data_IF_924530892693
#
_entry.id   IF_924530892693
#
_cell.length_a   1.000
_cell.length_b   1.000
_cell.length_c   1.000
_cell.angle_alpha   90.00
_cell.angle_beta   90.00
_cell.angle_gamma   90.00
#
_symmetry.space_group_name_H-M   'P 1'
#
loop_
_entity.id
_entity.type
_entity.pdbx_description
1 polymer ?
#
# COMPACT_ATOMS: atom_id res chain seq x y z
N UNK A 1 -32.32 16.81 -10.69
CA UNK A 1 -32.38 16.69 -11.82
C UNK A 1 -33.77 17.12 -12.56
N UNK A 2 -34.16 18.13 -13.18
CA UNK A 2 -35.26 18.49 -14.06
C UNK A 2 -35.01 17.99 -15.68
N UNK A 3 -35.74 16.98 -16.20
CA UNK A 3 -35.65 16.54 -17.68
C UNK A 3 -36.20 17.60 -18.11
N UNK A 4 -35.95 18.40 -19.39
CA UNK A 4 -36.02 19.48 -20.02
C UNK A 4 -36.97 18.81 -21.10
N UNK A 5 -38.24 18.74 -21.12
CA UNK A 5 -39.43 18.39 -22.04
C UNK A 5 -39.22 18.33 -23.01
N UNK A 6 -38.62 19.79 -23.62
CA UNK A 6 -38.27 20.61 -25.00
C UNK A 6 -37.48 20.12 -25.22
N UNK A 7 -36.39 19.13 -24.75
CA UNK A 7 -35.28 18.90 -25.52
C UNK A 7 -35.51 17.27 -26.08
N UNK A 8 -36.48 16.71 -25.60
CA UNK A 8 -37.25 14.76 -26.27
C UNK A 8 -38.14 15.57 -27.02
N UNK A 9 -37.29 15.46 -28.20
CA UNK A 9 -38.38 15.78 -29.29
C UNK A 9 -39.49 14.72 -29.55
N UNK A 10 -40.45 15.34 -30.41
CA UNK A 10 -41.87 15.01 -29.69
C UNK A 10 -42.39 13.56 -30.94
N UNK A 11 -41.67 12.89 -30.82
CA UNK A 11 -41.57 11.60 -32.05
C UNK A 11 -40.65 10.66 -31.47
N UNK A 12 -39.95 10.86 -30.07
CA UNK A 12 -38.67 10.21 -29.42
C UNK A 12 -39.90 9.01 -28.60
N UNK A 13 -39.57 7.45 -29.09
CA UNK A 13 -40.37 6.29 -28.02
C UNK A 13 -39.59 6.27 -26.53
N UNK A 14 -38.47 6.48 -27.24
CA UNK A 14 -37.46 6.25 -26.03
C UNK A 14 -36.41 7.65 -25.56
N UNK A 15 -35.85 7.91 -24.62
CA UNK A 15 -34.74 8.96 -24.30
C UNK A 15 -33.75 8.22 -23.50
N UNK A 16 -32.06 8.13 -23.88
CA UNK A 16 -31.02 7.49 -23.13
C UNK A 16 -30.64 8.64 -22.54
N UNK A 17 -30.65 8.37 -21.30
CA UNK A 17 -30.53 8.85 -20.18
C UNK A 17 -28.83 8.98 -19.52
N UNK A 18 -27.52 9.35 -20.17
CA UNK A 18 -26.79 9.04 -19.30
C UNK A 18 -25.94 10.18 -17.87
N UNK A 19 -26.01 10.00 -16.85
CA UNK A 19 -25.81 10.68 -15.86
C UNK A 19 -24.23 10.84 -15.45
N UNK A 20 -23.33 11.73 -15.87
CA UNK A 20 -21.96 11.42 -15.22
C UNK A 20 -21.69 12.18 -13.91
N UNK A 21 -21.39 11.56 -12.75
CA UNK A 21 -20.86 12.57 -11.54
C UNK A 21 -19.56 12.42 -10.93
N UNK A 22 -19.24 12.88 -10.45
CA UNK A 22 -18.08 12.92 -9.32
C UNK A 22 -18.54 12.36 -7.92
N UNK A 23 -18.41 11.35 -7.42
CA UNK A 23 -18.66 11.16 -5.91
C UNK A 23 -17.39 11.73 -5.21
N UNK A 24 -17.35 12.81 -4.38
CA UNK A 24 -16.23 13.18 -3.47
C UNK A 24 -16.42 12.43 -1.98
N UNK A 25 -16.02 10.79 -2.18
CA UNK A 25 -16.34 9.97 -0.98
C UNK A 25 -14.92 8.74 -1.34
N UNK A 26 -14.56 8.39 -0.55
CA UNK A 26 -13.52 7.62 -0.54
C UNK A 26 -14.39 6.14 -0.49
N UNK A 27 -15.49 5.93 0.04
CA UNK A 27 -15.85 5.19 0.57
C UNK A 27 -17.35 4.50 -0.10
N UNK A 28 -18.36 4.74 -1.47
CA UNK A 28 -18.96 4.43 -1.80
C UNK A 28 -19.02 2.91 -2.35
N UNK A 29 -17.40 3.01 -2.90
CA UNK A 29 -16.76 1.62 -3.68
C UNK A 29 -16.86 0.27 -2.66
N UNK A 30 -16.40 1.05 -0.83
CA UNK A 30 -16.24 0.30 0.07
C UNK A 30 -17.86 -0.51 0.42
N UNK A 31 -18.83 0.55 0.23
CA UNK A 31 -20.35 -0.09 0.44
C UNK A 31 -20.36 -1.02 -0.13
N UNK A 32 -20.08 -0.58 -1.55
CA UNK A 32 -20.43 -1.52 -2.46
C UNK A 32 -19.93 -3.05 -2.39
N UNK A 33 -18.84 -3.24 -2.17
CA UNK A 33 -17.78 -4.16 -2.41
C UNK A 33 -17.56 -4.58 -0.75
N UNK A 34 -17.26 -6.24 -0.39
CA UNK A 34 -16.62 -6.57 0.72
C UNK A 34 -15.24 -6.91 0.15
N UNK A 35 -14.26 -6.46 0.51
CA UNK A 35 -12.60 -6.69 0.20
C UNK A 35 -12.30 -7.63 1.84
N UNK A 36 -11.46 -8.43 1.52
CA UNK A 36 -10.56 -9.45 2.66
C UNK A 36 -9.38 -9.70 2.32
N UNK A 37 -8.75 -9.93 2.94
CA UNK A 37 -7.23 -10.42 3.31
C UNK A 37 -7.04 -11.28 3.92
N UNK A 38 -5.86 -12.07 4.06
CA UNK A 38 -5.41 -13.14 5.15
C UNK A 38 -3.97 -13.55 4.92
N UNK A 39 -3.07 -13.48 5.75
CA UNK A 39 -1.86 -14.07 5.09
C UNK A 39 -1.87 -15.68 5.28
N UNK A 40 -2.04 -16.92 4.35
CA UNK A 40 -2.40 -18.00 4.32
C UNK A 40 -1.16 -19.02 4.64
N UNK A 41 0.10 -18.74 5.21
CA UNK A 41 1.14 -18.79 5.52
C UNK A 41 2.34 -19.26 4.79
N UNK A 42 3.48 -19.48 5.02
CA UNK A 42 4.75 -19.14 5.01
C UNK A 42 4.32 -20.61 3.70
N UNK A 43 5.13 -20.39 2.65
CA UNK A 43 5.27 -21.39 1.76
C UNK A 43 7.10 -21.73 1.51
N UNK A 44 7.29 -22.01 2.50
CA UNK A 44 8.53 -22.50 2.60
C UNK A 44 10.17 -21.71 2.27
N UNK A 45 10.59 -21.44 3.33
CA UNK A 45 11.54 -20.76 3.30
C UNK A 45 11.76 -19.72 2.66
N UNK A 46 11.08 -18.73 1.76
CA UNK A 46 11.36 -17.75 0.75
C UNK A 46 10.56 -16.54 0.47
N UNK A 47 8.69 -17.42 0.12
CA UNK A 47 7.99 -16.81 0.08
C UNK A 47 6.66 -17.23 0.83
N UNK A 48 6.42 -15.71 1.32
CA UNK A 48 4.92 -15.69 1.90
C UNK A 48 3.64 -15.27 1.12
N UNK A 49 2.76 -16.26 0.97
CA UNK A 49 0.87 -16.17 0.39
C UNK A 49 0.34 -15.25 1.38
N UNK A 50 -0.45 -14.74 0.60
CA UNK A 50 -1.62 -13.80 1.02
C UNK A 50 -2.54 -13.87 0.12
N UNK A 51 -3.65 -14.56 0.87
CA UNK A 51 -4.79 -14.75 0.30
C UNK A 51 -5.86 -13.30 0.10
N UNK A 52 -6.51 -13.04 -1.30
CA UNK A 52 -7.04 -12.14 -1.04
C UNK A 52 -8.47 -12.18 -1.72
N UNK A 53 -9.54 -12.17 -1.39
CA UNK A 53 -11.41 -12.04 -1.51
C UNK A 53 -11.80 -10.44 -2.01
N UNK A 54 -12.51 -10.30 -2.68
CA UNK A 54 -13.23 -9.41 -2.90
C UNK A 54 -14.72 -9.62 -3.89
N UNK A 55 -15.82 -8.85 -3.12
CA UNK A 55 -17.45 -9.76 -3.92
C UNK A 55 -17.97 -8.22 -3.86
N UNK A 56 -18.94 -8.15 -4.51
CA UNK A 56 -20.28 -7.57 -4.77
C UNK A 56 -21.12 -7.59 -3.40
N UNK A 57 -21.35 -6.42 -2.43
CA UNK A 57 -22.47 -6.33 -1.39
C UNK A 57 -23.92 -6.54 -2.05
N UNK A 58 -24.83 -7.00 -1.57
CA UNK A 58 -26.13 -6.66 -1.94
C UNK A 58 -26.61 -7.04 -3.01
N UNK A 59 -25.56 -8.20 -3.79
CA UNK A 59 -26.35 -9.09 -5.51
C UNK A 59 -27.36 -8.82 -5.52
N UNK A 60 -28.67 -9.10 -4.57
CA UNK A 60 -30.12 -9.21 -5.37
C UNK A 60 -30.30 -7.93 -5.20
N UNK A 61 -30.13 -7.13 -4.43
CA UNK A 61 -31.39 -5.62 -4.86
C UNK A 61 -30.30 -5.01 -6.12
N UNK A 62 -28.90 -5.08 -6.01
CA UNK A 62 -28.62 -4.70 -7.28
C UNK A 62 -28.89 -5.17 -8.28
N UNK A 63 -28.82 -6.86 -8.61
CA UNK A 63 -30.17 -7.45 -9.57
C UNK A 63 -31.41 -6.65 -10.29
N UNK A 64 -31.90 -6.64 -8.75
CA UNK A 64 -33.38 -6.17 -8.84
C UNK A 64 -33.49 -4.61 -9.42
N UNK A 65 -32.72 -3.66 -8.68
CA UNK A 65 -33.32 -2.19 -9.23
C UNK A 65 -32.17 -1.72 -10.23
N UNK A 66 -31.32 -2.45 -10.86
CA UNK A 66 -29.90 -2.05 -11.79
C UNK A 66 -30.14 -3.09 -12.57
N UNK A 67 -30.10 -2.74 -14.05
CA UNK A 67 -29.70 -3.68 -15.30
C UNK A 67 -28.44 -4.60 -15.22
N UNK A 68 -27.46 -3.53 -15.86
CA UNK A 68 -25.77 -4.21 -15.51
C UNK A 68 -25.28 -2.81 -14.56
N UNK A 69 -24.14 -3.62 -13.64
CA UNK A 69 -23.20 -3.06 -13.04
C UNK A 69 -21.66 -3.45 -13.52
N UNK A 70 -21.26 -2.69 -13.76
CA UNK A 70 -19.44 -3.22 -13.74
C UNK A 70 -18.63 -2.43 -12.67
N UNK A 71 -18.18 -2.80 -11.59
CA UNK A 71 -17.07 -1.74 -10.93
C UNK A 71 -15.64 -2.31 -11.24
N UNK A 72 -14.85 -1.33 -12.04
CA UNK A 72 -13.98 -1.47 -12.60
C UNK A 72 -12.68 -0.85 -11.53
N UNK A 73 -11.54 -1.40 -11.48
CA UNK A 73 -10.50 -0.74 -10.65
C UNK A 73 -10.40 -1.02 -8.89
N UNK A 74 -11.41 -2.10 -9.12
CA UNK A 74 -12.10 -2.28 -7.59
C UNK A 74 -10.25 -2.53 -6.89
N UNK A 75 -9.92 -1.77 -6.03
CA UNK A 75 -9.20 -1.88 -4.84
C UNK A 75 -9.11 -2.71 -3.25
N UNK A 76 -8.04 -3.77 -3.40
CA UNK A 76 -7.86 -5.19 -2.60
C UNK A 76 -6.28 -4.38 -1.24
N UNK A 77 -6.32 -3.86 -0.75
CA UNK A 77 -4.92 -3.38 -0.19
C UNK A 77 -4.62 -4.89 0.95
N UNK A 78 -3.51 -4.96 0.51
CA UNK A 78 -2.74 -6.07 1.10
C UNK A 78 -1.38 -5.62 1.88
N UNK A 79 -1.21 -5.48 3.87
CA UNK A 79 -0.22 -5.41 4.56
C UNK A 79 1.19 -6.58 4.42
N UNK A 80 1.87 -5.85 4.13
CA UNK A 80 3.31 -7.34 3.87
C UNK A 80 3.84 -6.62 5.00
N UNK A 81 4.50 -7.01 5.68
CA UNK A 81 4.97 -7.03 7.32
C UNK A 81 6.89 -7.19 6.91
N UNK A 82 7.39 -5.79 7.24
CA UNK A 82 8.55 -6.08 6.26
C UNK A 82 9.36 -5.41 7.70
N UNK A 83 9.17 -4.67 8.67
CA UNK A 83 9.49 -4.06 10.13
C UNK A 83 11.20 -4.92 10.29
N UNK A 84 10.57 -6.42 11.06
CA UNK A 84 11.53 -7.02 11.63
C UNK A 84 12.80 -7.48 10.45
N UNK A 85 12.67 -8.00 9.06
CA UNK A 85 13.45 -8.28 8.35
C UNK A 85 14.06 -7.10 8.29
N UNK A 86 14.20 -6.00 7.51
CA UNK A 86 14.84 -4.86 7.44
C UNK A 86 15.34 -4.38 8.96
N UNK A 87 15.11 -4.63 9.97
CA UNK A 87 15.84 -4.51 11.19
C UNK A 87 16.87 -5.35 10.99
N UNK A 88 16.73 -6.72 10.75
CA UNK A 88 17.86 -7.85 10.52
C UNK A 88 18.83 -7.60 9.80
N UNK A 89 18.61 -6.98 8.34
CA UNK A 89 19.18 -6.46 7.66
C UNK A 89 20.17 -5.37 7.41
N UNK A 90 20.01 -4.20 8.71
CA UNK A 90 20.48 -3.33 9.03
C UNK A 90 21.87 -3.02 9.59
N UNK A 91 22.82 -2.75 9.33
CA UNK A 91 23.55 -2.68 10.56
C UNK A 91 23.46 -1.56 11.86
N UNK A 92 24.10 -2.25 13.03
CA UNK A 92 23.76 -1.72 14.13
C UNK A 92 23.93 -0.48 14.55
N UNK A 93 25.37 -0.30 14.08
CA UNK A 93 25.37 1.46 14.27
C UNK A 93 24.50 2.07 13.47
N UNK A 94 23.68 1.27 12.48
CA UNK A 94 22.84 2.15 11.64
C UNK A 94 21.54 2.41 12.36
N UNK A 95 21.59 1.40 13.04
CA UNK A 95 20.46 1.38 13.70
C UNK A 95 20.20 2.40 15.17
N UNK A 96 21.30 2.75 15.85
CA UNK A 96 21.38 3.13 16.84
C UNK A 96 21.70 4.52 16.15
N UNK A 97 21.78 5.25 15.30
CA UNK A 97 21.85 6.67 15.05
C UNK A 97 20.84 6.99 14.64
N UNK A 98 20.07 6.47 14.16
CA UNK A 98 18.58 5.94 13.64
C UNK A 98 17.51 6.33 15.38
N UNK A 99 17.40 5.65 16.13
CA UNK A 99 17.23 5.41 16.93
C UNK A 99 17.07 6.70 18.04
N UNK A 100 18.78 7.15 17.89
CA UNK A 100 19.12 8.30 18.43
C UNK A 100 18.39 9.58 18.11
N UNK A 101 18.47 9.90 16.88
CA UNK A 101 17.70 10.51 16.11
C UNK A 101 16.13 10.87 15.94
N UNK A 102 15.57 9.76 16.03
CA UNK A 102 14.13 9.57 16.52
C UNK A 102 13.59 9.81 17.78
N UNK A 103 14.46 9.54 19.08
CA UNK A 103 14.10 9.92 20.08
C UNK A 103 14.49 11.34 20.49
N UNK A 104 15.56 12.05 19.69
CA UNK A 104 15.73 13.48 19.77
C UNK A 104 14.52 13.92 19.38
N UNK A 105 14.06 14.03 17.94
CA UNK A 105 12.88 14.18 17.11
C UNK A 105 11.51 14.16 18.23
N UNK A 106 11.20 13.37 18.87
CA UNK A 106 10.18 12.89 20.04
C UNK A 106 10.45 13.19 21.42
N UNK A 107 11.83 13.76 21.33
CA UNK A 107 11.90 14.70 22.62
C UNK A 107 11.35 15.99 23.00
N UNK A 108 10.92 16.38 23.81
CA UNK A 108 10.45 17.46 24.20
C UNK A 108 10.60 18.73 24.89
N UNK A 109 11.45 18.45 26.00
CA UNK A 109 12.92 18.83 26.78
C UNK A 109 13.65 19.58 25.87
N UNK A 110 14.23 20.53 26.14
CA UNK A 110 15.20 21.31 25.46
C UNK A 110 16.74 20.89 25.14
N UNK A 111 17.06 20.67 26.55
CA UNK A 111 18.73 20.29 26.71
C UNK A 111 18.43 18.70 26.69
N UNK A 112 17.69 17.78 26.89
CA UNK A 112 17.60 16.18 26.67
C UNK A 112 17.77 15.72 24.95
N UNK A 113 16.90 16.93 24.56
CA UNK A 113 17.21 16.93 23.03
C UNK A 113 18.43 17.49 22.37
N UNK A 114 18.97 18.18 23.09
CA UNK A 114 20.01 18.79 22.51
C UNK A 114 21.48 17.44 23.01
N UNK A 115 21.37 16.80 24.15
CA UNK A 115 22.27 15.78 23.93
C UNK A 115 22.12 14.49 23.60
N UNK A 116 21.03 14.30 22.87
CA UNK A 116 20.66 13.33 21.65
C UNK A 116 21.18 13.67 20.37
N UNK A 117 21.41 14.65 19.96
CA UNK A 117 21.61 15.28 18.60
C UNK A 117 23.08 15.31 18.87
N UNK A 118 23.32 16.39 19.87
CA UNK A 118 25.15 15.83 19.96
C UNK A 118 25.35 14.50 19.81
N UNK A 119 25.00 13.26 20.46
CA UNK A 119 24.98 11.88 20.76
C UNK A 119 25.33 11.09 19.17
N UNK A 120 24.10 11.87 18.35
CA UNK A 120 23.56 11.36 16.97
C UNK A 120 25.03 11.73 16.14
N UNK A 121 25.38 12.81 16.07
CA UNK A 121 26.38 13.38 15.56
C UNK A 121 27.78 13.20 15.87
N UNK A 122 27.96 12.34 17.27
CA UNK A 122 29.51 11.33 17.39
C UNK A 122 29.17 10.01 16.88
N UNK A 123 27.93 9.60 16.72
CA UNK A 123 27.73 8.32 16.06
C UNK A 123 27.88 8.38 14.60
N UNK A 124 27.86 9.34 14.14
CA UNK A 124 27.52 9.51 12.87
C UNK A 124 29.59 10.13 12.13
N UNK A 125 30.04 10.65 12.85
CA UNK A 125 31.36 11.05 12.60
C UNK A 125 32.38 9.76 13.09
N UNK A 126 31.92 9.10 13.89
CA UNK A 126 32.36 7.31 14.16
C UNK A 126 32.23 6.80 13.45
N UNK A 127 31.37 7.19 12.28
CA UNK A 127 31.44 6.33 10.95
C UNK A 127 31.64 6.92 9.65
N UNK A 128 33.10 7.40 9.61
CA UNK A 128 33.27 8.05 8.42
C UNK A 128 32.70 8.30 6.69
N UNK A 129 31.79 7.43 6.74
CA UNK A 129 30.92 7.53 5.12
C UNK A 129 29.82 7.94 4.98
N UNK A 130 30.30 9.18 4.01
CA UNK A 130 29.06 9.53 3.61
C UNK A 130 28.30 8.80 2.33
N UNK A 131 28.66 7.59 2.47
CA UNK A 131 27.42 6.51 2.14
C UNK A 131 26.15 6.02 3.14
N UNK A 132 26.36 6.52 4.43
CA UNK A 132 24.90 5.74 5.26
C UNK A 132 23.69 6.41 4.66
N UNK A 133 23.81 7.76 4.22
CA UNK A 133 22.73 8.48 3.44
C UNK A 133 22.36 7.96 2.16
N UNK A 134 22.94 7.56 1.28
CA UNK A 134 22.84 7.12 0.04
C UNK A 134 22.19 5.73 0.31
N UNK A 135 22.55 5.00 1.14
CA UNK A 135 22.42 3.59 1.19
C UNK A 135 20.76 4.23 2.10
N UNK A 136 20.45 5.04 2.88
CA UNK A 136 19.20 4.89 3.40
C UNK A 136 17.82 6.11 1.98
N UNK A 137 18.74 6.26 1.53
CA UNK A 137 17.90 7.24 -0.16
C UNK A 137 17.25 5.62 -0.76
N UNK A 138 18.09 4.86 -1.34
CA UNK A 138 17.82 3.71 -1.44
C UNK A 138 17.30 2.99 -0.99
N UNK A 139 17.33 2.26 0.49
CA UNK A 139 16.39 1.69 1.30
C UNK A 139 15.09 2.23 0.92
N UNK A 140 14.60 3.41 0.93
CA UNK A 140 13.58 4.05 0.96
C UNK A 140 12.87 3.69 -0.25
N UNK A 141 14.17 4.14 -1.49
CA UNK A 141 13.26 4.02 -2.79
C UNK A 141 12.82 1.96 -3.34
N UNK A 142 13.53 1.33 -2.67
CA UNK A 142 12.54 -0.30 -2.52
C UNK A 142 11.22 0.08 -2.26
N UNK A 143 10.81 0.54 -1.33
CA UNK A 143 8.74 0.72 -0.94
C UNK A 143 8.14 1.85 -2.00
N UNK A 144 8.98 2.01 -3.13
CA UNK A 144 7.89 3.18 -3.77
C UNK A 144 7.32 1.86 -4.95
N UNK A 145 6.28 2.18 -5.66
CA UNK A 145 5.29 1.41 -6.24
C UNK A 145 6.16 0.92 -7.20
N UNK A 146 6.92 1.34 -8.49
CA UNK A 146 8.05 1.03 -9.61
C UNK A 146 8.90 -0.55 -8.94
N UNK A 147 9.23 -0.43 -8.00
CA UNK A 147 10.33 -1.51 -7.27
C UNK A 147 10.35 -2.02 -6.16
N UNK A 148 9.00 -2.03 -5.75
CA UNK A 148 8.37 -2.79 -4.75
C UNK A 148 7.70 -3.94 -5.71
N UNK A 149 7.39 -3.69 -6.94
CA UNK A 149 6.81 -4.59 -7.93
C UNK A 149 7.42 -6.21 -7.96
N UNK A 150 8.81 -5.70 -7.73
CA UNK A 150 9.80 -7.01 -8.13
C UNK A 150 9.71 -8.24 -7.25
N UNK A 151 9.12 -7.44 -5.98
CA UNK A 151 9.54 -8.13 -4.94
C UNK A 151 7.94 -9.04 -4.34
N UNK A 152 7.22 -9.02 -5.40
CA UNK A 152 5.61 -9.11 -5.82
C UNK A 152 5.12 -9.66 -6.11
N UNK A 153 4.18 -10.83 -6.14
CA UNK A 153 3.66 -11.31 -7.56
C UNK A 153 1.76 -11.84 -7.41
N UNK A 154 1.17 -10.64 -7.92
CA UNK A 154 0.18 -10.98 -7.94
C UNK A 154 -0.82 -11.29 -8.84
N UNK A 155 -1.72 -12.61 -8.64
CA UNK A 155 -2.24 -13.53 -9.79
C UNK A 155 -3.64 -12.83 -9.76
N UNK A 156 -3.78 -12.99 -11.13
CA UNK A 156 -5.22 -13.60 -11.52
C UNK A 156 -6.17 -13.79 -10.65
N UNK A 157 -7.35 -13.43 -10.45
CA UNK A 157 -7.64 -12.31 -11.64
C UNK A 157 -7.74 -11.03 -10.89
N UNK A 158 -6.76 -10.84 -10.13
CA UNK A 158 -5.88 -9.62 -9.85
C UNK A 158 -4.82 -9.15 -10.09
N UNK A 159 -4.33 -7.84 -10.51
CA UNK A 159 -3.73 -6.75 -10.71
C UNK A 159 -2.63 -6.12 -9.82
N UNK A 160 -1.36 -6.35 -10.01
CA UNK A 160 -0.36 -5.40 -9.35
C UNK A 160 -1.04 -3.81 -9.21
N UNK A 161 -1.33 -2.91 -8.99
CA UNK A 161 -1.67 -1.21 -9.10
C UNK A 161 -0.45 -0.69 -8.63
N UNK A 162 -0.43 -0.63 -7.12
CA UNK A 162 0.35 0.29 -6.48
C UNK A 162 0.98 -0.51 -5.43
N UNK A 163 2.44 0.37 -4.62
CA UNK A 163 2.67 -0.15 -3.20
C UNK A 163 3.00 0.96 -2.75
N UNK A 164 2.66 1.27 -1.33
CA UNK A 164 2.89 1.94 -0.71
C UNK A 164 3.88 2.17 0.55
N UNK A 165 4.83 2.83 0.95
CA UNK A 165 5.00 2.59 2.28
C UNK A 165 4.15 2.74 3.17
N UNK A 166 4.16 1.60 4.41
CA UNK A 166 3.07 1.40 5.68
C UNK A 166 3.97 2.42 7.15
N UNK A 167 3.50 3.72 6.48
CA UNK A 167 4.58 4.86 7.73
C UNK A 167 3.51 4.96 8.82
N UNK A 168 3.75 5.09 10.26
CA UNK A 168 2.41 5.38 11.35
C UNK A 168 3.10 6.85 11.48
N UNK A 169 2.19 7.58 11.25
CA UNK A 169 1.76 8.93 11.67
C UNK A 169 1.89 10.67 11.25
N UNK A 170 1.72 11.26 11.09
CA UNK A 170 2.07 12.48 10.19
C UNK A 170 3.32 13.43 10.60
N UNK A 171 4.03 13.44 9.99
CA UNK A 171 5.68 14.65 10.28
C UNK A 171 6.74 14.45 10.90
N UNK A 172 7.34 12.99 11.05
CA UNK A 172 8.22 12.84 11.42
C UNK A 172 8.83 11.55 10.94
N UNK A 173 8.40 11.09 9.92
CA UNK A 173 8.63 9.72 9.48
C UNK A 173 9.41 9.47 8.35
N UNK A 174 10.32 10.35 7.79
CA UNK A 174 10.77 10.45 6.85
C UNK A 174 12.20 9.58 7.08
N UNK A 175 12.60 9.47 8.58
CA UNK A 175 13.75 8.90 9.01
C UNK A 175 13.59 7.58 10.20
N UNK A 176 12.52 7.21 10.03
CA UNK A 176 11.95 5.24 10.00
C UNK A 176 12.18 5.08 9.40
N UNK A 177 12.20 3.75 9.42
CA UNK A 177 11.75 2.39 8.31
C UNK A 177 10.90 1.81 8.36
N UNK A 178 9.83 1.89 7.20
CA UNK A 178 8.53 1.30 7.15
C UNK A 178 8.53 0.02 7.44
N UNK A 179 7.11 -0.13 8.20
CA UNK A 179 6.53 -1.52 8.82
C UNK A 179 6.49 -2.20 8.05
N UNK A 180 5.43 -1.68 7.19
CA UNK A 180 5.19 -2.62 5.89
C UNK A 180 4.77 -2.09 4.63
N UNK A 181 4.69 -2.70 4.03
CA UNK A 181 4.62 -2.12 2.44
C UNK A 181 2.99 -3.01 2.21
N UNK A 182 1.83 -1.60 2.02
CA UNK A 182 1.12 -1.56 1.88
C UNK A 182 0.67 -2.14 0.11
N UNK A 183 0.23 -3.18 -0.33
CA UNK A 183 0.52 -3.31 -1.77
C UNK A 183 -0.97 -3.17 -1.98
N UNK A 184 -1.48 -2.27 -3.13
CA UNK A 184 -2.69 -2.65 -4.03
C UNK A 184 -2.98 -2.85 -5.02
N UNK A 185 -3.55 -4.25 -5.14
CA UNK A 185 -4.33 -5.09 -5.99
C UNK A 185 -5.16 -4.41 -6.76
N UNK A 186 -5.67 -4.30 -7.90
CA UNK A 186 -7.16 -4.17 -8.71
C UNK A 186 -7.74 -5.52 -8.96
N UNK A 187 -8.72 -5.32 -9.57
CA UNK A 187 -9.66 -6.23 -10.55
C UNK A 187 -10.89 -5.60 -10.56
N UNK A 188 -11.68 -6.14 -11.78
CA UNK A 188 -12.88 -5.64 -12.20
C UNK A 188 -14.07 -6.79 -11.83
N UNK A 189 -15.06 -6.29 -11.00
CA UNK A 189 -16.35 -6.49 -10.59
C UNK A 189 -17.27 -6.50 -11.52
N UNK A 190 -18.01 -7.16 -11.95
CA UNK A 190 -19.28 -7.28 -12.59
C UNK A 190 -20.70 -8.25 -11.60
N UNK A 191 -21.58 -7.96 -12.34
CA UNK A 191 -22.54 -8.78 -11.98
C UNK A 191 -22.44 -10.65 -12.81
N UNK A 192 -22.11 -10.50 -13.70
CA UNK A 192 -21.46 -11.68 -13.99
C UNK A 192 -20.44 -12.31 -13.34
N UNK A 193 -19.33 -11.69 -13.01
CA UNK A 193 -18.45 -11.71 -12.14
C UNK A 193 -18.41 -11.24 -10.46
N UNK A 194 -19.42 -11.81 -9.69
CA UNK A 194 -19.43 -10.91 -8.26
C UNK A 194 -18.53 -10.36 -6.96
N UNK A 195 -17.70 -11.74 -7.69
CA UNK A 195 -16.68 -11.89 -6.66
C UNK A 195 -15.63 -12.88 -7.06
N UNK A 196 -14.44 -12.82 -6.40
CA UNK A 196 -13.15 -12.90 -6.83
C UNK A 196 -12.40 -13.54 -5.82
N UNK A 197 -11.08 -14.25 -5.88
CA UNK A 197 -10.11 -15.00 -5.10
C UNK A 197 -8.99 -15.00 -5.66
N UNK A 198 -8.22 -14.68 -4.68
CA UNK A 198 -7.12 -14.96 -5.37
C UNK A 198 -5.68 -14.93 -4.07
N UNK A 199 -4.28 -14.83 -4.89
CA UNK A 199 -3.12 -14.47 -4.07
C UNK A 199 -1.91 -13.36 -4.62
N UNK A 200 -1.28 -13.03 -3.35
CA UNK A 200 -0.41 -11.74 -3.50
C UNK A 200 0.43 -12.94 -3.06
N UNK A 201 1.95 -13.25 -3.86
CA UNK A 201 2.65 -13.71 -3.22
C UNK A 201 4.01 -12.87 -2.95
N UNK A 202 4.04 -12.78 -1.87
CA UNK A 202 5.90 -11.75 -1.30
C UNK A 202 6.69 -12.66 -1.58
N UNK A 203 7.78 -11.94 -2.36
CA UNK A 203 8.91 -12.87 -2.94
C UNK A 203 9.34 -12.43 -1.47
N UNK A 204 9.57 -12.62 -0.25
CA UNK A 204 10.60 -12.25 0.91
C UNK A 204 12.45 -12.17 0.85
N UNK A 205 12.34 -13.59 0.09
CA UNK A 205 13.70 -13.96 -0.09
C UNK A 205 14.42 -13.09 -1.00
N UNK A 206 14.12 -12.78 -1.74
CA UNK A 206 14.84 -11.75 -2.91
C UNK A 206 14.67 -10.18 -2.31
N UNK A 207 14.29 -9.84 -1.13
CA UNK A 207 13.66 -8.64 -1.16
C UNK A 207 15.04 -8.45 -0.05
N UNK A 208 15.88 -9.19 0.77
CA UNK A 208 16.48 -10.04 1.96
C UNK A 208 17.85 -9.92 0.99
N UNK A 209 17.70 -10.17 -0.58
CA UNK A 209 18.95 -10.49 -1.26
C UNK A 209 19.35 -9.00 -1.61
N UNK A 210 18.78 -8.58 -1.79
CA UNK A 210 18.57 -6.98 -2.56
C UNK A 210 19.13 -5.61 -1.08
N UNK A 211 18.31 -5.77 0.28
CA UNK A 211 18.45 -5.39 1.31
C UNK A 211 20.00 -5.59 1.42
N UNK A 212 20.37 -6.91 1.43
CA UNK A 212 22.13 -7.12 1.69
C UNK A 212 22.82 -6.48 0.52
N UNK A 213 22.27 -6.61 -0.74
CA UNK A 213 23.39 -5.60 -1.84
C UNK A 213 23.55 -4.42 -1.01
N UNK A 214 22.75 -3.43 -0.51
CA UNK A 214 22.27 -2.21 -0.58
C UNK A 214 23.61 -2.24 1.25
N UNK A 215 23.30 -2.56 2.14
CA UNK A 215 24.24 -3.20 3.08
C UNK A 215 25.66 -3.20 3.39
N UNK A 216 26.03 -4.08 2.29
CA UNK A 216 27.34 -4.43 1.97
C UNK A 216 28.29 -3.25 1.75
#
# INVERSE_FOLDING_TARGET
MILDSVKIGPKADAALLTIEYELDGRDVVSTLVASRWKADSYVGGDEEKHWMTAQLRYLKALETGYGEIDLRDVDVSVNIGIYERLRAAMPLGFLRSADTLIAAIRESERNRRFDLLGKYRELRMAKSSSDDYSKFAELNSVFITPHFREFVDVQPPFFYWAAYPGRIGAGREAYEPPKFSQVVSRLDLSRHKPAAEGYLVYKSKRLMDHLDQIFR
#
